data_IF_283816611583
#
_entry.id   IF_283816611583
#
_cell.length_a   1.000
_cell.length_b   1.000
_cell.length_c   1.000
_cell.angle_alpha   90.00
_cell.angle_beta   90.00
_cell.angle_gamma   90.00
#
_symmetry.space_group_name_H-M   'P 1'
#
loop_
_entity.id
_entity.type
_entity.pdbx_description
1 polymer ?
#
# COMPACT_ATOMS: atom_id res chain seq x y z
N UNK A 1 -50.50 5.74 0.86
CA UNK A 1 -49.37 5.92 1.30
C UNK A 1 -48.27 4.25 0.80
N UNK A 2 -47.53 4.89 -0.44
CA UNK A 2 -46.46 3.49 -0.55
C UNK A 2 -45.95 3.52 0.55
N UNK A 3 -45.51 2.38 1.45
CA UNK A 3 -44.67 1.56 2.07
C UNK A 3 -43.26 1.73 1.91
N UNK A 4 -42.51 2.49 1.55
CA UNK A 4 -41.39 2.10 0.90
C UNK A 4 -40.70 1.41 2.05
N UNK A 5 -39.97 -0.43 1.13
CA UNK A 5 -40.11 -1.21 2.21
C UNK A 5 -38.34 -0.89 2.86
N UNK A 6 -37.71 -0.42 3.29
CA UNK A 6 -36.91 -0.06 4.14
C UNK A 6 -35.40 -1.05 3.75
N UNK A 7 -35.71 -1.95 3.86
CA UNK A 7 -35.05 -3.43 3.78
C UNK A 7 -33.87 -2.90 2.35
N UNK A 8 -34.73 -2.77 1.08
CA UNK A 8 -34.60 -2.18 -0.52
C UNK A 8 -33.79 -1.41 -0.43
N UNK A 9 -33.79 -0.64 0.33
CA UNK A 9 -33.10 0.71 0.26
C UNK A 9 -31.37 0.64 0.63
N UNK A 10 -31.05 -0.49 1.60
CA UNK A 10 -29.68 -1.21 1.99
C UNK A 10 -28.90 -1.13 1.45
N UNK A 11 -29.20 -1.65 0.32
CA UNK A 11 -28.41 -2.05 -1.18
C UNK A 11 -28.29 -1.23 -2.23
N UNK A 12 -27.85 -0.29 -2.01
CA UNK A 12 -27.81 1.33 -3.24
C UNK A 12 -26.29 1.32 -3.66
N UNK A 13 -25.90 1.58 -4.50
CA UNK A 13 -24.64 2.45 -4.91
C UNK A 13 -24.26 4.08 -4.39
N UNK A 14 -25.47 4.52 -4.29
CA UNK A 14 -25.46 5.74 -3.78
C UNK A 14 -25.07 6.00 -2.39
N UNK A 15 -25.64 4.80 -1.44
CA UNK A 15 -25.39 4.64 -0.49
C UNK A 15 -23.64 4.50 -0.29
N UNK A 16 -23.08 3.83 -0.75
CA UNK A 16 -22.00 2.94 -0.80
C UNK A 16 -20.81 4.26 -0.89
N UNK A 17 -21.42 5.26 -2.23
CA UNK A 17 -20.99 6.73 -2.49
C UNK A 17 -20.94 7.89 -0.99
N UNK A 18 -22.19 7.99 -0.69
CA UNK A 18 -22.19 8.15 -0.05
C UNK A 18 -21.33 7.98 1.49
N UNK A 19 -20.72 7.12 1.57
CA UNK A 19 -20.07 6.50 2.69
C UNK A 19 -18.79 7.41 2.35
N UNK A 20 -17.92 7.14 1.65
CA UNK A 20 -17.05 7.16 0.98
C UNK A 20 -16.85 8.82 1.22
N UNK A 21 -18.11 9.75 0.71
CA UNK A 21 -17.65 10.94 0.58
C UNK A 21 -17.86 11.83 1.79
N UNK A 22 -18.85 11.01 2.72
CA UNK A 22 -18.91 11.65 3.87
C UNK A 22 -17.63 11.23 5.12
N UNK A 23 -16.84 10.06 4.28
CA UNK A 23 -15.94 9.62 5.57
C UNK A 23 -14.82 10.80 5.15
N UNK A 24 -14.73 11.17 3.37
CA UNK A 24 -13.64 12.04 3.17
C UNK A 24 -13.97 13.54 3.78
N UNK A 25 -15.24 13.86 3.57
CA UNK A 25 -15.25 15.28 4.53
C UNK A 25 -15.16 15.15 5.59
N UNK A 26 -15.07 13.98 6.57
CA UNK A 26 -14.42 13.85 8.24
C UNK A 26 -12.52 13.86 8.09
N UNK A 27 -12.46 14.96 7.05
CA UNK A 27 -10.70 14.80 6.98
C UNK A 27 -10.38 15.35 7.89
N UNK A 28 -10.65 16.49 8.53
CA UNK A 28 -9.48 16.79 9.94
C UNK A 28 -9.58 15.25 11.29
N UNK A 29 -11.15 14.57 11.10
CA UNK A 29 -10.85 13.47 11.90
C UNK A 29 -10.05 12.56 11.87
N UNK A 30 -10.12 12.06 9.95
CA UNK A 30 -9.53 10.89 10.03
C UNK A 30 -7.63 11.39 9.96
N UNK A 31 -7.21 12.69 9.55
CA UNK A 31 -5.98 13.19 9.77
C UNK A 31 -5.34 13.11 10.75
N UNK A 32 -6.49 13.79 12.02
CA UNK A 32 -5.81 13.93 13.78
C UNK A 32 -5.90 12.12 14.08
N UNK A 33 -6.35 11.74 13.36
CA UNK A 33 -6.60 10.25 14.32
C UNK A 33 -5.28 9.26 13.98
N UNK A 34 -5.72 9.15 12.37
CA UNK A 34 -4.14 8.74 11.75
C UNK A 34 -2.88 9.30 12.52
N UNK A 35 -2.65 10.19 12.47
CA UNK A 35 -1.73 10.89 13.51
C UNK A 35 -1.63 10.64 14.90
N UNK A 36 -2.19 10.70 15.54
CA UNK A 36 -2.37 10.11 16.86
C UNK A 36 -2.40 8.48 17.14
N UNK A 37 -2.69 8.15 16.05
CA UNK A 37 -2.35 6.26 16.15
C UNK A 37 -0.67 5.93 15.86
N UNK A 38 0.41 7.03 15.35
CA UNK A 38 1.44 6.84 15.04
C UNK A 38 2.20 7.66 16.46
N UNK A 39 1.63 8.70 17.20
CA UNK A 39 1.91 8.90 18.43
C UNK A 39 2.10 7.67 20.04
N UNK A 40 0.61 7.28 20.01
CA UNK A 40 -0.07 6.39 20.18
C UNK A 40 1.02 4.88 20.55
N UNK A 41 1.34 4.77 19.39
CA UNK A 41 2.12 3.31 18.97
C UNK A 41 4.20 3.54 19.72
N UNK A 42 4.28 5.14 19.25
CA UNK A 42 5.45 5.01 20.38
C UNK A 42 5.65 6.39 21.26
N UNK A 43 4.28 6.19 21.97
CA UNK A 43 4.44 7.06 23.33
C UNK A 43 5.46 6.83 24.07
N UNK A 44 6.23 5.98 24.76
CA UNK A 44 6.77 5.47 25.50
C UNK A 44 8.20 5.34 24.97
N UNK A 45 8.35 5.65 23.91
CA UNK A 45 9.50 5.50 22.56
C UNK A 45 10.70 6.41 22.95
N UNK A 46 12.03 6.23 23.45
CA UNK A 46 12.96 7.04 23.16
C UNK A 46 13.28 7.64 22.10
N UNK A 47 13.44 6.95 20.72
CA UNK A 47 13.75 7.43 19.72
C UNK A 47 12.46 7.97 18.71
N UNK A 48 11.35 7.32 19.36
CA UNK A 48 9.79 7.40 18.39
C UNK A 48 9.90 6.64 16.89
N UNK A 49 9.15 7.31 16.12
CA UNK A 49 9.01 7.16 14.76
C UNK A 49 10.21 6.69 14.15
N UNK A 50 11.55 6.77 14.47
CA UNK A 50 12.51 6.89 13.56
C UNK A 50 13.30 5.35 13.66
N UNK A 51 12.02 4.84 15.01
CA UNK A 51 12.87 3.41 14.57
C UNK A 51 12.21 2.71 13.43
N UNK A 52 11.11 2.99 12.87
CA UNK A 52 10.53 2.30 11.89
C UNK A 52 12.17 2.81 10.72
N UNK A 53 12.09 3.81 10.69
CA UNK A 53 13.55 4.39 9.31
C UNK A 53 14.92 3.23 9.63
N UNK A 54 15.11 3.13 10.77
CA UNK A 54 16.22 2.60 11.13
C UNK A 54 15.85 1.16 10.89
N UNK A 55 14.64 0.40 11.48
CA UNK A 55 14.67 -1.05 10.62
C UNK A 55 14.63 -1.21 9.28
N UNK A 56 13.98 -0.56 8.21
CA UNK A 56 14.12 -0.15 7.05
C UNK A 56 15.20 -0.10 6.24
N UNK A 57 16.05 1.08 6.62
CA UNK A 57 17.38 1.07 6.57
C UNK A 57 18.28 0.55 6.76
N UNK A 58 18.77 -0.25 7.86
CA UNK A 58 19.45 -1.56 7.99
C UNK A 58 19.52 -2.23 7.36
N UNK A 59 17.59 -2.90 7.28
CA UNK A 59 17.32 -4.29 6.17
C UNK A 59 18.01 -3.98 4.92
N UNK A 60 17.74 -2.85 4.07
CA UNK A 60 18.21 -2.05 3.15
C UNK A 60 19.44 -2.59 2.73
N UNK A 61 20.81 -1.45 3.93
CA UNK A 61 22.01 -1.86 3.74
C UNK A 61 22.31 -3.24 3.79
N UNK A 62 21.87 -3.74 4.87
CA UNK A 62 22.00 -5.58 4.65
C UNK A 62 21.49 -6.10 3.55
N UNK A 63 20.60 -6.14 2.77
CA UNK A 63 20.34 -6.71 1.88
C UNK A 63 20.97 -5.87 0.29
N UNK A 64 20.93 -5.09 0.36
CA UNK A 64 21.59 -3.87 -0.74
C UNK A 64 23.06 -4.52 -0.37
N UNK A 65 23.85 -4.63 0.30
CA UNK A 65 25.35 -4.85 0.59
C UNK A 65 25.47 -6.34 0.21
N UNK A 66 24.64 -7.34 0.67
CA UNK A 66 25.20 -8.28 1.15
C UNK A 66 24.91 -9.19 -0.67
N UNK A 67 23.31 -8.64 -1.38
CA UNK A 67 23.26 -9.02 -2.50
C UNK A 67 23.97 -8.75 -3.51
N UNK A 68 24.47 -7.19 -3.56
CA UNK A 68 25.84 -6.51 -4.16
C UNK A 68 27.14 -7.33 -4.64
N UNK A 69 27.67 -7.66 -3.04
CA UNK A 69 28.31 -8.81 -3.38
C UNK A 69 28.20 -10.08 -3.57
N UNK A 70 27.64 -10.19 -3.24
CA UNK A 70 26.89 -12.27 -4.13
C UNK A 70 26.69 -12.47 -5.72
N UNK A 71 25.83 -11.43 -6.26
CA UNK A 71 25.53 -10.84 -7.11
C UNK A 71 26.42 -10.52 -8.32
N UNK A 72 27.87 -9.97 -7.35
CA UNK A 72 28.50 -8.72 -8.35
C UNK A 72 28.07 -7.71 -9.07
N UNK A 73 26.73 -7.22 -8.34
CA UNK A 73 26.46 -5.76 -8.78
C UNK A 73 27.21 -4.70 -8.19
N UNK A 74 26.67 -3.56 -8.74
CA UNK A 74 27.49 -2.29 -8.72
C UNK A 74 26.27 -1.73 -7.36
N UNK A 75 27.48 -1.67 -6.16
CA UNK A 75 26.44 -1.13 -4.88
C UNK A 75 25.61 0.15 -5.32
N UNK A 76 25.89 1.39 -5.95
CA UNK A 76 25.54 2.10 -6.18
C UNK A 76 24.28 2.31 -7.33
N UNK A 77 24.49 1.08 -7.56
CA UNK A 77 22.72 1.07 -8.80
C UNK A 77 22.32 0.32 -7.70
N UNK A 78 22.44 -0.95 -6.80
CA UNK A 78 21.81 -2.02 -6.65
C UNK A 78 21.48 -1.77 -5.11
N UNK A 79 21.68 -0.81 -4.33
CA UNK A 79 21.51 -0.06 -2.91
C UNK A 79 20.34 0.78 -3.04
N UNK A 80 20.14 2.09 -3.60
CA UNK A 80 19.12 2.72 -4.34
C UNK A 80 17.67 1.66 -4.30
N UNK A 81 18.18 0.92 -5.50
CA UNK A 81 16.72 -0.14 -5.69
C UNK A 81 16.17 -0.94 -4.94
N UNK A 82 17.13 -1.39 -4.23
CA UNK A 82 16.54 -2.01 -3.02
C UNK A 82 15.89 -1.78 -1.87
N UNK A 83 16.36 -0.21 -1.77
CA UNK A 83 15.68 0.67 -0.52
C UNK A 83 14.39 1.05 -1.49
N UNK A 84 13.85 1.59 -2.55
CA UNK A 84 12.92 2.03 -3.10
C UNK A 84 11.74 0.74 -2.88
N UNK A 85 12.75 -0.40 -3.25
CA UNK A 85 11.91 -1.49 -3.38
C UNK A 85 11.36 -1.89 -1.69
N UNK A 86 12.03 -1.58 -0.78
CA UNK A 86 11.88 -2.25 0.36
C UNK A 86 11.00 -1.21 0.57
N UNK A 87 10.76 0.32 0.70
CA UNK A 87 10.08 1.09 0.96
C UNK A 87 8.81 1.52 0.49
N UNK A 88 8.38 1.21 -1.14
CA UNK A 88 7.37 1.03 -1.52
C UNK A 88 6.01 -0.61 -1.09
N UNK A 89 7.09 -1.35 -1.33
CA UNK A 89 6.77 -2.65 -0.83
C UNK A 89 5.83 -2.41 0.74
N UNK A 90 6.60 -1.95 1.60
CA UNK A 90 5.82 -1.73 3.12
C UNK A 90 4.84 -0.96 3.00
N UNK A 91 4.55 0.26 2.12
CA UNK A 91 3.26 0.68 1.86
C UNK A 91 2.21 -0.33 1.24
N UNK A 92 2.77 -0.81 0.43
CA UNK A 92 1.62 -2.04 -0.68
C UNK A 92 1.32 -2.96 0.86
N UNK A 93 2.32 -3.79 1.32
CA UNK A 93 1.85 -4.83 2.23
C UNK A 93 0.93 -4.40 3.65
N UNK A 94 1.57 -3.04 3.44
CA UNK A 94 0.92 -2.33 4.97
C UNK A 94 -0.83 -2.58 4.68
N UNK A 95 -1.13 -1.76 3.13
CA UNK A 95 -2.38 -1.61 2.79
C UNK A 95 -3.21 -2.50 2.70
N UNK A 96 -2.53 -3.95 2.60
CA UNK A 96 -2.70 -5.48 2.07
C UNK A 96 -3.21 -6.07 3.67
N UNK A 97 -2.23 -6.22 4.92
CA UNK A 97 -2.26 -6.90 6.37
C UNK A 97 -3.10 -5.74 7.00
N UNK A 98 -2.52 -4.63 6.89
CA UNK A 98 -3.13 -4.09 8.47
C UNK A 98 -4.80 -3.20 7.71
N UNK A 99 -4.97 -3.30 6.65
CA UNK A 99 -6.16 -2.93 5.89
C UNK A 99 -6.99 -4.09 6.39
N UNK A 100 -7.01 -5.34 6.09
CA UNK A 100 -7.62 -6.36 6.47
C UNK A 100 -8.07 -6.45 7.98
N UNK A 101 -7.06 -5.94 9.15
CA UNK A 101 -7.54 -5.87 10.60
C UNK A 101 -8.32 -4.35 10.80
N UNK A 102 -8.38 -3.82 9.58
CA UNK A 102 -8.64 -2.11 9.82
C UNK A 102 -10.10 -2.46 11.16
N UNK A 103 -10.62 -2.20 10.76
CA UNK A 103 -12.18 -2.38 11.16
C UNK A 103 -12.44 -3.45 12.43
N UNK A 104 -11.52 -4.10 12.96
CA UNK A 104 -11.94 -5.40 13.74
C UNK A 104 -10.62 -4.30 14.65
N UNK A 105 -9.46 -4.05 14.23
CA UNK A 105 -8.96 -2.98 15.11
C UNK A 105 -9.68 -1.48 15.98
N UNK A 106 -10.29 -1.20 15.46
CA UNK A 106 -11.27 -0.60 15.21
C UNK A 106 -12.70 -0.77 16.31
N UNK A 107 -12.97 -1.79 16.64
CA UNK A 107 -14.61 -2.17 17.19
C UNK A 107 -15.03 -1.18 17.66
N UNK A 108 -14.41 -0.83 18.84
CA UNK A 108 -14.68 -0.24 19.60
C UNK A 108 -15.59 1.26 18.89
N UNK A 109 -15.06 1.80 18.56
CA UNK A 109 -15.19 2.90 17.72
C UNK A 109 -16.81 2.80 16.90
N UNK A 110 -16.28 1.65 16.26
CA UNK A 110 -17.40 1.59 15.09
C UNK A 110 -18.89 1.33 15.51
N UNK A 111 -18.63 0.23 16.87
CA UNK A 111 -19.80 0.28 17.21
C UNK A 111 -20.51 1.40 18.26
N UNK A 112 -19.60 1.95 18.70
CA UNK A 112 -19.76 3.41 19.50
C UNK A 112 -20.44 4.56 19.13
N UNK A 113 -19.79 4.68 17.57
CA UNK A 113 -19.95 5.82 16.76
C UNK A 113 -20.07 5.62 15.77
N UNK A 114 -21.13 6.06 15.04
CA UNK A 114 -22.16 6.05 13.78
C UNK A 114 -21.36 6.99 12.77
N UNK A 115 -19.63 6.64 12.06
CA UNK A 115 -18.99 7.25 11.53
C UNK A 115 -19.02 6.42 10.22
N UNK A 116 -18.91 7.02 9.38
CA UNK A 116 -18.58 5.96 7.58
C UNK A 116 -17.78 4.95 7.94
N UNK A 117 -17.73 4.12 6.99
CA UNK A 117 -16.16 2.84 7.60
C UNK A 117 -15.47 3.33 6.81
N UNK A 118 -15.59 3.82 5.95
CA UNK A 118 -14.67 4.27 4.74
C UNK A 118 -13.57 5.62 5.81
N UNK A 119 -14.15 6.24 6.92
CA UNK A 119 -13.48 7.07 7.60
C UNK A 119 -11.98 6.67 8.36
N UNK A 120 -12.33 4.83 8.99
CA UNK A 120 -11.47 4.27 9.12
C UNK A 120 -9.89 3.73 8.45
N UNK A 121 -10.59 3.67 6.97
CA UNK A 121 -9.80 3.23 6.26
C UNK A 121 -8.98 4.48 5.52
N UNK A 122 -9.64 5.74 5.74
CA UNK A 122 -8.87 6.86 5.66
C UNK A 122 -7.73 7.47 6.26
N UNK A 123 -8.08 7.01 7.79
CA UNK A 123 -7.05 7.10 8.85
C UNK A 123 -5.93 6.22 8.62
N UNK A 124 -5.94 4.92 8.57
CA UNK A 124 -5.09 3.81 8.01
C UNK A 124 -4.17 4.61 6.84
N UNK A 125 -4.76 4.96 5.73
CA UNK A 125 -4.24 4.99 4.74
C UNK A 125 -3.79 6.39 5.05
N UNK A 126 -3.55 7.43 5.61
CA UNK A 126 -3.13 8.31 6.02
C UNK A 126 -1.69 8.05 7.06
N UNK A 127 -2.10 7.41 8.07
CA UNK A 127 -0.83 6.75 8.70
C UNK A 127 0.21 6.29 8.18
N UNK A 128 -0.25 5.36 6.86
CA UNK A 128 0.56 4.66 5.69
C UNK A 128 1.67 5.92 5.00
N UNK A 129 0.93 6.90 5.12
CA UNK A 129 1.19 7.87 3.50
C UNK A 129 2.28 8.58 4.79
N UNK A 130 2.28 8.85 6.01
CA UNK A 130 2.98 9.48 6.67
C UNK A 130 5.01 9.01 7.08
N UNK A 131 4.08 7.19 7.19
CA UNK A 131 5.57 6.58 7.36
C UNK A 131 6.07 6.09 5.88
N UNK A 132 5.36 6.04 5.24
CA UNK A 132 6.13 6.18 3.83
C UNK A 132 7.11 7.19 3.45
N UNK A 133 6.07 8.81 3.85
CA UNK A 133 7.04 9.63 3.78
C UNK A 133 8.49 9.76 4.45
N UNK A 134 8.34 9.49 6.07
CA UNK A 134 9.09 9.26 6.88
C UNK A 134 9.96 8.21 6.84
N UNK A 135 10.20 7.21 5.81
CA UNK A 135 10.54 6.33 5.01
C UNK A 135 11.84 6.72 3.90
N UNK A 136 10.70 7.50 3.24
CA UNK A 136 11.46 8.71 2.10
C UNK A 136 12.59 9.32 2.42
N UNK A 137 13.29 9.69 3.79
CA UNK A 137 14.00 9.93 4.07
C UNK A 137 15.66 9.02 3.77
N UNK A 138 15.27 8.06 4.03
CA UNK A 138 16.62 6.84 3.54
C UNK A 138 17.13 6.84 2.05
N UNK A 139 16.09 7.05 1.63
CA UNK A 139 16.31 7.11 -0.41
C UNK A 139 17.02 8.28 -0.69
N UNK A 140 16.65 9.43 0.59
CA UNK A 140 16.99 11.29 0.34
C UNK A 140 18.57 10.92 0.33
N UNK A 141 18.91 10.17 1.23
CA UNK A 141 20.20 10.41 1.96
C UNK A 141 20.91 9.67 0.90
N UNK A 142 20.61 7.94 0.40
CA UNK A 142 21.11 7.61 -0.53
C UNK A 142 21.26 8.47 -1.98
N UNK A 143 20.10 9.42 -2.32
CA UNK A 143 20.19 9.95 -3.55
C UNK A 143 21.14 11.11 -3.65
N UNK A 144 21.73 11.87 -2.17
CA UNK A 144 22.49 12.43 -1.97
C UNK A 144 23.98 11.79 -2.52
N UNK A 145 24.04 10.44 -2.31
CA UNK A 145 25.50 9.93 -1.91
C UNK A 145 25.72 9.26 -3.43
N UNK A 146 24.98 8.52 -4.64
CA UNK A 146 24.51 8.61 -5.69
C UNK A 146 23.30 9.37 -6.28
N UNK A 147 23.71 10.19 -6.62
CA UNK A 147 23.22 11.28 -7.03
C UNK A 147 22.67 10.72 -9.02
N UNK A 148 21.73 10.80 -9.07
CA UNK A 148 21.02 10.48 -10.65
C UNK A 148 20.62 11.84 -11.55
N UNK A 149 20.47 11.73 -13.14
CA UNK A 149 20.18 12.82 -13.51
C UNK A 149 18.81 12.92 -13.92
N UNK A 150 18.61 14.07 -13.05
CA UNK A 150 16.92 14.88 -13.08
C UNK A 150 16.25 14.69 -14.25
N UNK A 151 15.44 14.65 -14.90
CA UNK A 151 14.52 14.73 -15.81
C UNK A 151 13.01 15.48 -15.11
N UNK A 152 12.30 15.84 -16.13
CA UNK A 152 10.75 16.33 -16.21
C UNK A 152 10.09 14.75 -16.45
N UNK A 153 10.60 13.89 -16.73
CA UNK A 153 9.50 12.94 -16.66
C UNK A 153 9.32 12.10 -15.36
N UNK A 154 10.46 12.75 -14.59
CA UNK A 154 10.43 11.92 -13.08
C UNK A 154 9.66 12.36 -12.37
N UNK A 155 8.78 13.72 -12.74
CA UNK A 155 7.63 14.48 -12.20
C UNK A 155 6.13 13.24 -11.87
N UNK A 156 6.35 12.12 -12.62
CA UNK A 156 5.49 11.81 -13.05
C UNK A 156 5.46 10.32 -11.44
N UNK A 157 6.85 10.52 -10.89
CA UNK A 157 6.33 10.15 -9.32
C UNK A 157 5.11 10.38 -9.13
N UNK A 158 4.15 11.52 -9.02
CA UNK A 158 3.53 12.06 -8.38
C UNK A 158 2.48 11.39 -8.46
N UNK A 159 2.10 11.46 -9.35
CA UNK A 159 0.31 10.78 -9.98
C UNK A 159 0.87 9.23 -9.90
N UNK A 160 1.95 8.44 -9.53
CA UNK A 160 2.18 7.32 -9.57
C UNK A 160 1.63 6.93 -8.10
N UNK A 161 2.49 8.05 -7.00
CA UNK A 161 2.06 8.03 -5.72
C UNK A 161 0.55 8.27 -5.23
N UNK A 162 -0.07 9.05 -5.99
CA UNK A 162 -1.47 9.14 -5.43
C UNK A 162 -2.12 7.82 -5.94
N UNK A 163 -1.91 7.31 -7.26
CA UNK A 163 -2.35 6.21 -7.74
C UNK A 163 -2.53 4.93 -6.55
N UNK A 164 -1.05 4.88 -6.06
CA UNK A 164 -0.91 3.90 -4.83
C UNK A 164 -1.63 4.17 -3.80
N UNK A 165 -1.83 5.45 -3.47
CA UNK A 165 -2.76 5.79 -2.57
C UNK A 165 -4.25 5.18 -2.54
N UNK A 166 -4.34 6.12 -3.73
CA UNK A 166 -6.04 5.73 -4.03
C UNK A 166 -6.04 4.36 -4.40
N UNK A 167 -5.21 2.89 -4.41
CA UNK A 167 -5.14 1.68 -4.47
C UNK A 167 -5.09 1.27 -3.20
N UNK A 168 -4.42 1.79 -2.16
CA UNK A 168 -4.55 1.42 -0.48
C UNK A 168 -5.95 1.51 -0.38
N UNK A 169 -6.69 2.88 -0.28
CA UNK A 169 -8.02 2.95 -0.03
C UNK A 169 -8.91 1.36 -0.53
N UNK A 170 -9.22 1.35 -1.47
CA UNK A 170 -10.16 0.10 -1.92
C UNK A 170 -9.74 -0.85 -1.69
N UNK A 171 -8.55 -1.39 -1.91
CA UNK A 171 -7.38 -2.81 -1.10
C UNK A 171 -8.01 -2.60 0.32
N UNK A 172 -7.64 -1.48 1.60
CA UNK A 172 -8.40 -1.90 2.94
C UNK A 172 -9.43 -2.05 2.84
N UNK A 173 -10.17 -1.59 2.43
CA UNK A 173 -11.61 -1.37 2.11
C UNK A 173 -12.27 -2.84 2.16
N UNK A 174 -11.70 -3.67 1.06
CA UNK A 174 -12.17 -5.17 0.60
C UNK A 174 -11.82 -6.08 1.60
N UNK A 175 -10.49 -5.81 1.57
CA UNK A 175 -9.68 -6.88 2.63
C UNK A 175 -10.29 -6.74 3.72
N UNK A 176 -10.76 -5.63 4.71
CA UNK A 176 -11.12 -5.23 5.82
C UNK A 176 -12.53 -5.93 6.03
N UNK A 177 -13.65 -5.33 4.77
CA UNK A 177 -15.08 -6.28 4.72
C UNK A 177 -14.52 -7.34 4.75
N UNK A 178 -13.91 -8.06 4.02
CA UNK A 178 -13.82 -9.41 3.46
C UNK A 178 -13.62 -10.18 4.89
N UNK A 179 -12.44 -9.96 5.72
CA UNK A 179 -11.70 -9.96 6.95
C UNK A 179 -12.10 -10.00 8.03
N UNK A 180 -13.33 -8.83 8.21
CA UNK A 180 -14.70 -9.22 9.39
C UNK A 180 -15.43 -9.90 9.15
N UNK A 181 -15.73 -10.49 7.92
CA UNK A 181 -16.72 -12.07 7.59
C UNK A 181 -16.06 -13.10 8.30
N UNK A 182 -14.87 -13.05 8.02
CA UNK A 182 -14.07 -14.58 7.88
C UNK A 182 -12.81 -14.52 8.35
N UNK A 183 -12.74 -15.09 9.50
CA UNK A 183 -11.56 -14.62 10.28
C UNK A 183 -10.46 -15.28 9.63
N UNK A 184 -10.56 -16.31 8.64
CA UNK A 184 -9.16 -17.37 8.28
C UNK A 184 -8.04 -15.99 6.98
N UNK A 185 -9.11 -15.14 6.82
CA UNK A 185 -8.68 -14.31 5.59
C UNK A 185 -7.26 -13.73 6.13
N UNK A 186 -7.14 -13.29 7.41
CA UNK A 186 -6.10 -12.69 7.64
C UNK A 186 -4.56 -13.69 7.51
N UNK A 187 -5.12 -14.93 8.29
CA UNK A 187 -3.74 -16.06 8.13
C UNK A 187 -3.54 -16.56 6.57
N UNK A 188 -4.71 -15.81 5.76
CA UNK A 188 -4.44 -16.54 4.00
C UNK A 188 -3.57 -15.53 3.36
N UNK A 189 -3.67 -14.05 3.93
CA UNK A 189 -3.37 -13.02 3.22
C UNK A 189 -1.71 -12.80 3.52
N UNK A 190 -1.34 -13.19 4.80
CA UNK A 190 -0.37 -13.34 5.66
C UNK A 190 0.71 -14.65 4.33
N UNK A 191 -0.11 -15.57 4.29
CA UNK A 191 0.97 -16.06 3.30
C UNK A 191 1.16 -15.80 1.84
N UNK A 192 -0.25 -15.07 1.44
CA UNK A 192 -0.54 -14.79 0.01
C UNK A 192 0.91 -13.61 0.02
N UNK A 193 0.79 -12.23 0.81
CA UNK A 193 1.79 -11.47 0.85
C UNK A 193 3.43 -12.00 0.88
N UNK A 194 3.38 -13.04 1.13
CA UNK A 194 4.94 -13.39 1.81
C UNK A 194 5.55 -14.08 0.57
N UNK A 195 4.41 -15.03 -0.02
CA UNK A 195 5.28 -15.17 -1.78
C UNK A 195 5.04 -14.04 -2.61
N UNK A 196 4.24 -13.39 -2.43
CA UNK A 196 4.22 -11.77 -3.70
C UNK A 196 5.83 -11.30 -3.09
N UNK A 197 5.66 -10.97 -1.97
CA UNK A 197 7.54 -10.30 -1.75
C UNK A 197 8.44 -11.33 -2.57
N UNK A 198 8.80 -12.45 -2.80
CA UNK A 198 9.32 -13.13 -3.68
C UNK A 198 9.48 -13.29 -4.61
N UNK A 199 8.51 -12.92 -5.31
CA UNK A 199 8.17 -13.10 -7.05
C UNK A 199 7.98 -11.43 -7.07
N UNK A 200 7.99 -10.44 -6.50
CA UNK A 200 8.13 -9.14 -6.55
C UNK A 200 9.81 -8.80 -7.16
N UNK A 201 9.86 -8.29 -8.18
CA UNK A 201 11.43 -7.36 -8.05
C UNK A 201 12.17 -6.75 -7.12
N UNK A 202 11.51 -7.14 -5.88
CA UNK A 202 12.18 -6.41 -4.78
C UNK A 202 13.96 -5.79 -4.43
N UNK A 203 14.36 -7.03 -4.54
CA UNK A 203 15.68 -7.26 -3.94
C UNK A 203 16.60 -7.82 -4.95
N UNK A 204 15.83 -8.42 -6.47
CA UNK A 204 16.45 -8.78 -7.59
C UNK A 204 16.36 -7.56 -8.72
N UNK A 205 16.36 -7.56 -9.99
CA UNK A 205 16.31 -7.15 -11.04
C UNK A 205 15.80 -8.30 -12.21
N UNK A 206 15.36 -7.95 -13.39
CA UNK A 206 15.65 -9.00 -14.61
C UNK A 206 17.26 -8.93 -15.31
N UNK A 207 17.96 -8.11 -14.90
CA UNK A 207 19.43 -8.11 -15.12
C UNK A 207 19.89 -9.19 -14.72
N UNK A 208 19.80 -9.02 -13.22
CA UNK A 208 20.06 -10.37 -12.10
C UNK A 208 19.44 -11.73 -11.94
N UNK A 209 18.43 -11.82 -12.83
CA UNK A 209 17.84 -13.20 -13.51
C UNK A 209 18.59 -13.30 -14.66
N UNK A 210 18.78 -12.45 -15.13
CA UNK A 210 19.31 -13.65 -16.54
C UNK A 210 20.56 -14.05 -16.49
N UNK A 211 21.37 -13.08 -15.58
CA UNK A 211 22.89 -13.18 -15.52
C UNK A 211 22.81 -14.70 -14.66
N UNK A 212 22.38 -15.44 -14.10
CA UNK A 212 21.69 -16.27 -12.85
C UNK A 212 21.22 -17.23 -14.35
N UNK A 213 20.80 -17.41 -15.06
CA UNK A 213 20.49 -18.45 -16.31
C UNK A 213 18.84 -18.77 -15.86
N UNK A 214 17.94 -17.55 -14.88
CA UNK A 214 16.60 -17.77 -14.71
C UNK A 214 16.11 -16.83 -15.48
N UNK A 215 16.45 -16.54 -16.76
CA UNK A 215 15.46 -15.33 -17.62
C UNK A 215 14.09 -15.84 -17.76
N UNK A 216 13.83 -16.98 -18.03
CA UNK A 216 12.13 -17.65 -18.13
C UNK A 216 11.40 -17.34 -16.89
N UNK A 217 11.78 -16.42 -16.15
CA UNK A 217 10.77 -16.54 -14.98
C UNK A 217 10.99 -14.97 -15.04
N UNK A 218 11.50 -14.52 -15.88
CA UNK A 218 11.26 -13.11 -15.81
C UNK A 218 9.42 -12.49 -16.44
N UNK A 219 9.11 -13.53 -17.20
CA UNK A 219 7.70 -13.43 -18.07
C UNK A 219 7.07 -13.89 -16.74
N UNK A 220 6.96 -14.59 -16.11
CA UNK A 220 6.54 -15.16 -14.77
C UNK A 220 6.18 -14.31 -13.78
N UNK A 221 6.96 -13.48 -12.99
CA UNK A 221 7.16 -12.43 -12.48
C UNK A 221 6.46 -11.10 -13.06
N UNK A 222 6.50 -10.82 -14.38
CA UNK A 222 5.49 -9.73 -15.10
C UNK A 222 4.43 -10.00 -14.99
N UNK A 223 3.32 -11.10 -14.67
CA UNK A 223 2.27 -11.46 -14.14
C UNK A 223 1.60 -11.00 -13.06
N UNK A 224 3.05 -10.53 -12.25
CA UNK A 224 2.21 -9.95 -10.80
C UNK A 224 2.10 -8.57 -11.29
N UNK A 225 0.52 -8.26 -10.58
CA UNK A 225 0.45 -6.91 -10.35
C UNK A 225 0.95 -5.94 -9.73
N UNK A 226 1.69 -6.63 -8.75
CA UNK A 226 1.95 -5.84 -7.74
C UNK A 226 3.66 -5.26 -7.66
N UNK A 227 4.22 -5.84 -9.22
CA UNK A 227 5.80 -5.18 -10.32
C UNK A 227 5.03 -4.11 -10.48
N UNK A 228 3.93 -4.26 -11.08
CA UNK A 228 3.63 -2.86 -11.83
C UNK A 228 3.44 -1.74 -10.76
N UNK A 229 3.10 -1.53 -9.91
CA UNK A 229 3.07 -0.84 -8.70
C UNK A 229 4.13 -0.38 -8.22
N UNK A 230 5.30 -1.10 -8.11
CA UNK A 230 6.29 -0.80 -7.41
C UNK A 230 7.30 0.00 -8.98
N UNK A 231 6.86 -0.47 -10.29
CA UNK A 231 7.96 0.12 -10.92
C UNK A 231 7.85 1.94 -11.27
N UNK A 232 6.49 1.70 -11.44
CA UNK A 232 5.62 3.30 -12.06
C UNK A 232 6.45 3.95 -10.70
N UNK A 233 6.21 4.04 -9.48
CA UNK A 233 7.24 4.83 -8.32
C UNK A 233 8.37 5.47 -8.52
N UNK A 234 8.91 3.77 -8.45
CA UNK A 234 10.89 3.61 -8.53
C UNK A 234 11.37 3.75 -9.90
N UNK A 235 10.81 3.45 -10.98
CA UNK A 235 11.34 4.20 -12.57
C UNK A 235 12.14 5.68 -12.52
N UNK A 236 11.00 6.80 -12.09
CA UNK A 236 11.17 7.77 -12.23
C UNK A 236 12.18 7.95 -10.71
N UNK A 237 12.03 7.31 -9.78
CA UNK A 237 13.51 7.73 -8.49
C UNK A 237 14.30 7.56 -8.89
N UNK A 238 14.79 6.08 -9.53
CA UNK A 238 16.16 5.61 -9.89
C UNK A 238 16.04 6.51 -11.54
N UNK A 239 15.57 7.44 -11.81
CA UNK A 239 15.52 7.83 -13.50
C UNK A 239 16.04 6.66 -14.40
N UNK A 240 15.27 5.88 -14.20
CA UNK A 240 15.14 4.24 -15.20
C UNK A 240 13.71 4.81 -16.41
N UNK A 241 14.26 4.26 -17.52
CA UNK A 241 13.35 4.02 -18.38
C UNK A 241 11.85 3.62 -17.95
N UNK A 242 10.21 4.23 -18.07
CA UNK A 242 9.21 4.38 -17.48
C UNK A 242 8.51 4.05 -18.65
N UNK A 243 8.03 2.68 -18.32
CA UNK A 243 7.48 1.87 -19.44
C UNK A 243 5.68 2.41 -19.51
N UNK A 244 5.05 2.83 -20.26
CA UNK A 244 3.77 2.96 -20.45
C UNK A 244 2.81 1.54 -19.84
N UNK A 245 3.12 0.91 -20.31
CA UNK A 245 2.82 -0.34 -19.96
C UNK A 245 2.28 -0.85 -18.71
N UNK A 246 3.20 -0.41 -18.02
CA UNK A 246 3.15 -0.83 -16.18
C UNK A 246 1.75 0.11 -15.57
N UNK A 247 1.77 1.79 -16.25
CA UNK A 247 0.83 3.10 -16.11
C UNK A 247 -0.75 1.83 -16.27
N UNK A 248 -0.48 1.42 -17.76
CA UNK A 248 -1.52 1.01 -18.25
C UNK A 248 -2.19 -0.49 -17.08
N UNK A 249 -1.55 -1.13 -16.92
CA UNK A 249 -1.82 -1.95 -16.33
C UNK A 249 -2.24 -1.51 -14.97
N UNK A 250 -1.51 -0.78 -14.00
CA UNK A 250 -2.41 0.11 -12.68
C UNK A 250 -3.41 0.93 -12.64
N UNK A 251 -3.38 1.62 -14.00
CA UNK A 251 -5.18 2.57 -14.09
C UNK A 251 -6.07 1.33 -14.18
N UNK A 252 -5.51 0.07 -15.30
CA UNK A 252 -6.87 -1.13 -15.26
C UNK A 252 -7.50 -1.88 -13.90
N UNK A 253 -6.23 -1.99 -13.04
CA UNK A 253 -6.15 -2.57 -11.77
C UNK A 253 -6.72 -1.55 -10.99
N UNK A 254 -6.46 -0.26 -11.27
CA UNK A 254 -7.20 0.48 -10.40
C UNK A 254 -8.63 0.71 -10.10
N UNK A 255 -8.99 1.17 -11.40
CA UNK A 255 -10.74 0.70 -11.87
C UNK A 255 -11.57 -0.57 -11.48
N UNK A 256 -10.84 -1.20 -11.83
CA UNK A 256 -11.17 -3.08 -11.60
C UNK A 256 -11.78 -2.75 -9.62
N UNK A 257 -10.39 -2.61 -9.01
CA UNK A 257 -10.57 -2.63 -7.46
C UNK A 257 -11.02 -1.31 -6.80
N UNK A 258 -11.73 -0.38 -8.05
CA UNK A 258 -12.92 0.37 -7.42
C UNK A 258 -14.36 -0.08 -7.53
N UNK A 259 -14.45 -0.87 -8.69
CA UNK A 259 -15.59 -1.62 -9.01
C UNK A 259 -15.79 -2.66 -8.03
N UNK A 260 -14.94 -3.56 -7.87
CA UNK A 260 -14.86 -4.26 -6.18
C UNK A 260 -15.33 -3.76 -5.02
N UNK A 261 -15.08 -2.61 -4.44
CA UNK A 261 -14.65 -2.32 -3.80
C UNK A 261 -16.10 -1.52 -3.34
N UNK A 262 -16.71 -1.01 -4.54
CA UNK A 262 -18.64 -0.29 -4.50
C UNK A 262 -19.32 -1.61 -4.41
N UNK A 263 -19.04 -2.24 -4.87
CA UNK A 263 -19.62 -3.34 -5.01
C UNK A 263 -19.82 -4.42 -3.61
N UNK A 264 -18.27 -4.00 -2.63
CA UNK A 264 -18.41 -4.99 -1.72
C UNK A 264 -18.92 -3.64 -0.40
N UNK A 265 -19.09 -2.57 -0.21
CA UNK A 265 -19.32 -1.46 0.17
C UNK A 265 -21.07 -1.12 0.04
N UNK A 266 -21.99 -1.76 -0.87
CA UNK A 266 -23.25 -1.56 -1.79
C UNK A 266 -23.42 -3.27 -0.65
N UNK A 267 -22.53 -4.20 -0.81
CA UNK A 267 -23.41 -5.30 -0.54
C UNK A 267 -23.36 -5.86 0.71
N UNK A 268 -22.00 -5.11 1.68
CA UNK A 268 -21.33 -5.85 2.72
C UNK A 268 -21.40 -4.77 3.91
N UNK A 269 -21.41 -3.51 3.79
CA UNK A 269 -21.11 -2.49 4.47
C UNK A 269 -21.97 -2.52 5.61
N UNK A 270 -23.62 -2.32 5.65
CA UNK A 270 -24.68 -2.42 7.13
C UNK A 270 -24.14 -3.62 8.04
N UNK A 271 -23.09 -5.04 7.54
CA UNK A 271 -23.00 -5.74 8.46
C UNK A 271 -22.28 -6.14 8.90
N UNK A 272 -20.82 -4.74 8.76
CA UNK A 272 -19.50 -4.99 9.16
C UNK A 272 -19.63 -4.74 10.90
N UNK A 273 -20.48 -3.70 11.53
CA UNK A 273 -20.48 -3.38 12.34
C UNK A 273 -21.13 -4.57 13.43
N UNK A 274 -22.14 -5.77 12.79
CA UNK A 274 -22.35 -7.11 13.43
C UNK A 274 -21.58 -8.03 13.26
N UNK A 275 -20.17 -7.60 12.32
CA UNK A 275 -18.99 -8.84 12.28
C UNK A 275 -18.02 -8.32 12.92
N UNK A 276 -17.82 -7.23 13.23
CA UNK A 276 -16.40 -7.04 14.26
C UNK A 276 -17.22 -7.01 15.48
#
# INVERSE_FOLDING_TARGET
>A
MTVTDPAGSSKTLARAWRDLADGYQRRELWLHLGWQDIKQRYRRSVLGPFWITIATGTTAVAMGGLYSKLFHLELSVHLPYVTLGLIIWNLINAAIMEGADVFVANEGLIRQLPAPLSLHVYRLVWRQVLLFAHNMVIYAVIAIIFPKPWSWADLAVIPALGLIVLNAVWVALCFGILATRYRDIGPLLFSIVQLLFFMTPIIWNDETLRQQGAGQWAKIVELNPLLHYLDIVRAPLLGAHQELRHWAVVVALTVVGWVLAAFAMRQYRARVPYWV
#
